data_IF_684585518222
#
_entry.id   IF_684585518222
#
_cell.length_a   1.000
_cell.length_b   1.000
_cell.length_c   1.000
_cell.angle_alpha   90.00
_cell.angle_beta   90.00
_cell.angle_gamma   90.00
#
_symmetry.space_group_name_H-M   'P 1'
#
loop_
_entity.id
_entity.type
_entity.pdbx_description
1 polymer ?
#
# COMPACT_ATOMS: atom_id res chain seq x y z
N UNK A 1 -30.14 35.18 23.53
CA UNK A 1 -30.28 35.23 22.28
C UNK A 1 -28.79 33.88 21.95
N UNK A 2 -29.35 33.16 21.88
CA UNK A 2 -28.27 31.86 21.25
C UNK A 2 -28.24 31.73 19.94
N UNK A 3 -26.69 31.67 19.44
CA UNK A 3 -26.47 32.26 18.38
C UNK A 3 -26.74 30.80 17.05
N UNK A 4 -27.41 30.73 15.71
CA UNK A 4 -27.72 29.90 14.87
C UNK A 4 -26.58 29.52 13.64
N UNK A 5 -24.80 30.32 14.32
CA UNK A 5 -23.73 29.98 13.64
C UNK A 5 -23.35 28.64 13.09
N UNK A 6 -23.80 27.85 13.76
CA UNK A 6 -23.06 26.34 13.84
C UNK A 6 -23.94 25.34 12.65
N UNK A 7 -24.96 26.00 12.10
CA UNK A 7 -25.65 25.10 11.10
C UNK A 7 -25.00 25.14 10.15
N UNK A 8 -24.47 26.20 9.09
CA UNK A 8 -23.96 26.43 7.97
C UNK A 8 -22.57 25.21 7.62
N UNK A 9 -21.69 25.46 9.19
CA UNK A 9 -20.53 24.62 8.85
C UNK A 9 -20.71 23.18 8.95
N UNK A 10 -21.69 22.61 9.94
CA UNK A 10 -22.31 21.11 9.73
C UNK A 10 -22.90 20.93 8.86
N UNK A 11 -23.48 22.14 8.40
CA UNK A 11 -24.14 21.56 6.87
C UNK A 11 -22.72 21.44 5.73
N UNK A 12 -22.54 22.43 5.47
CA UNK A 12 -21.00 21.85 4.48
C UNK A 12 -20.30 20.65 4.80
N UNK A 13 -19.78 20.70 6.33
CA UNK A 13 -19.42 18.98 6.48
C UNK A 13 -19.84 17.70 5.97
N UNK A 14 -21.02 17.89 6.30
CA UNK A 14 -22.08 16.90 5.85
C UNK A 14 -21.97 16.45 4.30
N UNK A 15 -22.01 17.59 3.52
CA UNK A 15 -22.17 17.34 2.01
C UNK A 15 -20.63 17.29 1.44
N UNK A 16 -19.63 17.21 2.18
CA UNK A 16 -18.51 16.75 2.00
C UNK A 16 -18.17 15.40 2.26
N UNK A 17 -18.50 14.54 3.51
CA UNK A 17 -18.50 13.24 4.11
C UNK A 17 -19.58 12.29 2.76
N UNK A 18 -20.70 12.52 2.37
CA UNK A 18 -21.15 11.95 1.02
C UNK A 18 -20.39 11.53 0.20
N UNK A 19 -20.02 12.56 -0.25
CA UNK A 19 -19.42 12.67 -1.54
C UNK A 19 -18.12 12.16 -1.40
N UNK A 20 -17.31 11.87 -0.59
CA UNK A 20 -15.98 11.09 -0.45
C UNK A 20 -16.35 9.54 -0.41
N UNK A 21 -17.42 8.87 0.22
CA UNK A 21 -17.68 7.57 0.20
C UNK A 21 -18.15 7.23 -1.29
N UNK A 22 -18.11 7.76 -2.36
CA UNK A 22 -19.01 6.93 -3.49
C UNK A 22 -17.74 7.04 -4.61
N UNK A 23 -16.01 7.44 -4.28
CA UNK A 23 -14.97 7.51 -5.35
C UNK A 23 -13.86 6.97 -4.76
N UNK A 24 -13.65 6.12 -3.20
CA UNK A 24 -12.69 5.88 -2.68
C UNK A 24 -12.80 4.23 -2.25
N UNK A 25 -13.00 3.35 -3.39
CA UNK A 25 -12.93 2.07 -2.76
C UNK A 25 -12.10 1.21 -2.42
N UNK A 26 -10.55 1.74 -2.96
CA UNK A 26 -9.60 1.59 -2.17
C UNK A 26 -9.24 1.69 -0.57
N UNK A 27 -9.52 2.99 0.11
CA UNK A 27 -9.58 3.60 1.54
C UNK A 27 -10.87 3.25 1.82
N UNK A 28 -11.71 2.32 1.36
CA UNK A 28 -12.88 1.86 1.85
C UNK A 28 -12.32 0.33 2.71
N UNK A 29 -11.87 -0.33 1.80
CA UNK A 29 -11.06 -2.14 2.27
C UNK A 29 -9.64 -1.73 3.43
N UNK A 30 -8.84 -0.86 2.96
CA UNK A 30 -7.76 -0.73 3.77
C UNK A 30 -8.16 -0.66 5.23
N UNK A 31 -7.83 -1.54 5.69
CA UNK A 31 -7.21 -1.37 7.54
C UNK A 31 -7.44 0.21 7.79
N UNK A 32 -7.84 0.73 8.98
CA UNK A 32 -7.84 1.33 9.88
C UNK A 32 -7.22 1.92 11.07
N UNK A 33 -6.33 2.66 11.50
CA UNK A 33 -5.69 2.57 12.88
C UNK A 33 -5.58 3.97 13.32
N UNK A 34 -5.47 4.72 14.26
CA UNK A 34 -5.68 5.81 14.93
C UNK A 34 -4.95 5.71 16.66
N UNK A 35 -3.49 5.41 16.28
CA UNK A 35 -3.23 5.38 17.94
C UNK A 35 -3.93 6.66 19.04
N UNK A 36 -3.06 6.22 20.19
CA UNK A 36 -3.33 7.06 20.97
C UNK A 36 -1.78 8.55 20.47
N UNK A 37 -2.94 9.64 20.56
CA UNK A 37 -2.19 10.86 20.12
C UNK A 37 -0.63 11.00 20.66
N UNK A 38 -0.67 11.35 22.24
CA UNK A 38 -0.08 11.73 23.64
C UNK A 38 1.54 10.74 23.10
N UNK A 39 1.60 9.42 22.73
CA UNK A 39 2.27 8.51 22.60
C UNK A 39 3.05 8.72 21.15
N UNK A 40 2.21 9.15 20.12
CA UNK A 40 2.64 9.26 18.63
C UNK A 40 3.50 10.60 18.66
N UNK A 41 2.99 11.80 18.98
CA UNK A 41 3.38 12.64 19.02
C UNK A 41 4.99 12.21 20.10
N UNK A 42 5.17 11.63 21.52
CA UNK A 42 6.68 11.63 21.95
C UNK A 42 7.55 10.62 21.22
N UNK A 43 6.97 9.70 20.09
CA UNK A 43 7.77 8.55 19.07
C UNK A 43 8.22 9.41 17.94
N UNK A 44 8.04 10.84 18.32
CA UNK A 44 7.86 11.56 16.39
C UNK A 44 7.09 10.98 15.04
N UNK A 45 5.78 10.91 15.79
CA UNK A 45 4.76 10.08 14.36
C UNK A 45 5.28 8.76 14.09
N UNK A 46 6.19 7.90 14.93
CA UNK A 46 6.52 6.44 14.40
C UNK A 46 5.87 5.83 15.18
N UNK A 47 5.37 4.66 14.74
CA UNK A 47 4.62 3.18 15.59
C UNK A 47 5.60 2.57 14.71
N UNK A 48 5.58 1.63 15.85
CA UNK A 48 5.83 -0.27 15.77
C UNK A 48 4.69 -1.09 16.03
N UNK A 49 4.78 -2.19 14.84
CA UNK A 49 3.83 -2.69 14.75
C UNK A 49 3.99 -4.30 14.40
N UNK A 50 3.40 -5.06 15.42
CA UNK A 50 4.31 -6.52 15.34
C UNK A 50 3.73 -6.97 13.87
N UNK A 51 4.54 -8.36 13.85
CA UNK A 51 4.44 -8.90 12.55
C UNK A 51 3.46 -10.35 13.34
N UNK A 52 2.93 -11.31 12.09
CA UNK A 52 2.59 -12.39 12.79
C UNK A 52 4.00 -13.59 13.00
N UNK A 53 3.57 -14.20 14.06
CA UNK A 53 4.88 -14.97 14.40
C UNK A 53 4.76 -16.51 13.92
N UNK A 54 5.85 -16.65 14.07
CA UNK A 54 6.10 -17.89 12.62
C UNK A 54 7.21 -18.56 13.77
N UNK A 55 7.05 -20.22 14.17
CA UNK A 55 7.70 -20.67 15.26
C UNK A 55 8.37 -22.49 14.17
N UNK A 56 9.68 -22.49 14.73
CA UNK A 56 10.20 -23.62 14.04
C UNK A 56 9.96 -25.06 14.89
N UNK A 57 9.51 -26.28 13.74
CA UNK A 57 9.07 -27.32 14.57
C UNK A 57 10.63 -28.13 14.23
N UNK A 58 10.45 -29.29 15.02
CA UNK A 58 11.79 -30.50 15.02
C UNK A 58 11.23 -31.38 15.31
N UNK A 59 11.66 -32.81 14.20
CA UNK A 59 11.10 -34.00 14.92
C UNK A 59 11.87 -34.71 15.48
N UNK A 60 11.77 -35.56 16.79
CA UNK A 60 12.42 -36.76 17.36
C UNK A 60 11.86 -36.78 18.47
N UNK A 61 12.40 -38.07 19.40
CA UNK A 61 12.09 -38.04 20.99
C UNK A 61 13.17 -37.32 21.34
N UNK A 62 14.14 -37.34 21.18
CA UNK A 62 15.27 -36.45 22.17
C UNK A 62 15.51 -35.05 21.56
N UNK A 63 14.85 -33.73 22.88
CA UNK A 63 15.21 -32.57 22.20
C UNK A 63 16.27 -31.82 23.45
N UNK A 64 17.28 -32.58 24.06
CA UNK A 64 18.43 -31.93 24.78
C UNK A 64 18.90 -31.29 24.08
N UNK A 65 19.27 -29.72 24.60
CA UNK A 65 19.64 -28.76 24.15
C UNK A 65 19.48 -27.89 22.82
N UNK A 66 17.93 -28.18 22.65
CA UNK A 66 17.30 -27.93 21.02
C UNK A 66 16.29 -27.29 21.55
N UNK A 67 15.97 -26.59 22.65
CA UNK A 67 15.03 -25.64 23.05
C UNK A 67 15.24 -24.25 22.08
N UNK A 68 14.65 -24.06 21.11
CA UNK A 68 14.06 -22.58 20.31
C UNK A 68 13.84 -21.21 21.39
N UNK A 69 14.51 -20.12 20.47
CA UNK A 69 14.27 -18.89 21.32
C UNK A 69 12.93 -18.74 20.74
N UNK A 70 12.61 -17.46 21.25
CA UNK A 70 11.06 -16.58 20.59
C UNK A 70 11.89 -15.17 20.03
N UNK A 71 11.21 -15.37 18.34
CA UNK A 71 11.94 -13.90 17.57
C UNK A 71 10.74 -13.08 16.97
N UNK A 72 10.02 -11.95 17.70
CA UNK A 72 9.37 -11.65 16.84
C UNK A 72 9.40 -9.98 16.14
N UNK A 73 9.23 -10.28 15.19
CA UNK A 73 9.80 -9.21 13.88
C UNK A 73 9.08 -7.51 14.76
N UNK A 74 9.01 -7.00 13.77
CA UNK A 74 8.49 -5.44 14.13
C UNK A 74 8.46 -4.81 12.59
N UNK A 75 7.69 -4.28 12.69
CA UNK A 75 7.27 -3.18 10.92
C UNK A 75 7.06 -1.80 11.43
N UNK A 76 8.03 -0.72 10.94
CA UNK A 76 7.62 0.51 11.40
C UNK A 76 7.02 1.04 10.23
N UNK A 77 5.45 1.87 11.10
CA UNK A 77 4.43 2.84 10.15
C UNK A 77 4.60 4.02 10.94
N UNK A 78 5.28 4.82 9.59
CA UNK A 78 4.90 6.36 10.04
C UNK A 78 3.97 7.34 9.39
N UNK A 79 3.64 8.76 10.11
CA UNK A 79 3.07 9.37 10.03
C UNK A 79 3.86 10.53 8.60
N UNK A 80 2.87 10.43 8.12
CA UNK A 80 3.14 11.63 6.73
C UNK A 80 3.13 13.13 6.96
N UNK A 81 3.12 13.91 6.03
CA UNK A 81 2.80 15.54 6.08
C UNK A 81 0.86 15.69 6.02
N UNK A 82 0.75 16.24 6.45
CA UNK A 82 -1.09 16.91 6.37
C UNK A 82 -1.49 17.30 5.08
N UNK A 83 -2.04 16.71 4.64
CA UNK A 83 -2.85 17.47 3.10
C UNK A 83 -3.72 18.88 3.72
N UNK A 84 -3.97 19.71 2.64
CA UNK A 84 -4.69 20.83 3.51
C UNK A 84 -5.10 21.20 1.83
N UNK A 85 -6.41 21.73 2.12
CA UNK A 85 -7.07 23.10 1.60
C UNK A 85 -6.90 24.63 1.77
N UNK A 86 -6.45 25.94 1.26
CA UNK A 86 -6.25 26.89 1.69
C UNK A 86 -6.65 27.63 1.14
N UNK A 87 -7.56 28.62 1.70
CA UNK A 87 -7.96 29.80 0.71
C UNK A 87 -8.10 31.28 1.50
N UNK A 88 -8.46 31.90 0.82
CA UNK A 88 -8.78 33.55 1.29
C UNK A 88 -10.14 34.14 0.43
N UNK A 89 -11.17 34.67 1.00
CA UNK A 89 -11.99 35.49 0.41
C UNK A 89 -12.14 36.76 1.51
N UNK A 90 -12.40 37.82 0.60
CA UNK A 90 -12.85 38.89 1.07
C UNK A 90 -14.72 39.19 1.40
N UNK A 91 -14.04 40.37 2.10
CA UNK A 91 -16.01 40.43 2.97
C UNK A 91 -17.01 40.86 1.53
N UNK A 92 -16.59 41.31 0.58
CA UNK A 92 -17.83 41.71 -0.58
C UNK A 92 -17.79 40.50 -1.44
N UNK A 93 -17.11 39.57 -1.13
CA UNK A 93 -17.29 38.42 -2.18
C UNK A 93 -17.96 37.13 -1.07
N UNK A 94 -18.80 37.58 -0.12
CA UNK A 94 -18.59 36.35 0.61
C UNK A 94 -20.75 36.58 1.01
N UNK A 95 -21.20 37.92 -0.05
CA UNK A 95 -22.54 38.50 -0.32
C UNK A 95 -23.31 36.87 -1.05
N UNK A 96 -22.61 35.98 -1.51
CA UNK A 96 -23.05 35.19 -2.27
C UNK A 96 -22.31 33.62 -1.59
N UNK A 97 -22.72 32.93 -0.65
CA UNK A 97 -22.38 31.86 0.23
C UNK A 97 -22.29 30.61 -0.98
N UNK A 98 -23.43 30.69 -2.10
CA UNK A 98 -23.10 29.19 -3.09
C UNK A 98 -21.89 28.62 -2.91
N UNK A 99 -21.07 30.02 -3.68
CA UNK A 99 -19.54 29.83 -4.56
C UNK A 99 -19.07 29.20 -3.26
N UNK A 100 -18.93 29.84 -2.22
CA UNK A 100 -18.19 28.89 -0.75
C UNK A 100 -18.35 27.35 -0.81
N UNK A 101 -19.79 27.15 -0.67
CA UNK A 101 -20.46 25.85 -0.60
C UNK A 101 -19.61 24.92 -1.70
N UNK A 102 -19.96 24.93 -2.87
CA UNK A 102 -18.62 24.72 -4.02
C UNK A 102 -17.98 24.49 -3.77
N UNK A 103 -17.07 25.44 -3.23
CA UNK A 103 -15.73 25.08 -3.39
C UNK A 103 -15.44 24.22 -1.96
N UNK A 104 -16.15 24.11 -0.90
CA UNK A 104 -15.86 23.31 0.21
C UNK A 104 -16.03 21.76 -0.47
N UNK A 105 -17.30 21.77 -1.18
CA UNK A 105 -17.72 20.39 -1.80
C UNK A 105 -16.52 20.07 -2.29
N UNK A 106 -15.57 20.91 -3.55
CA UNK A 106 -14.55 20.37 -4.05
C UNK A 106 -13.92 20.28 -3.05
N UNK A 107 -13.22 20.92 -2.28
CA UNK A 107 -11.95 20.48 -1.36
C UNK A 107 -12.19 19.04 -1.06
N UNK A 108 -13.22 18.72 -0.42
CA UNK A 108 -13.68 17.51 0.40
C UNK A 108 -13.22 16.41 -0.72
N UNK A 109 -14.06 16.58 -2.15
CA UNK A 109 -13.84 15.99 -3.55
C UNK A 109 -11.97 15.32 -3.29
N UNK A 110 -11.45 16.24 -3.30
CA UNK A 110 -9.85 16.64 -3.71
C UNK A 110 -8.80 15.62 -2.90
N UNK A 111 -9.54 16.17 -1.37
CA UNK A 111 -8.28 15.29 -0.16
C UNK A 111 -8.91 14.20 -0.62
N UNK A 112 -9.92 13.53 -0.46
CA UNK A 112 -10.54 11.84 -1.10
C UNK A 112 -9.81 11.39 -1.91
N UNK A 113 -9.61 12.24 -3.18
CA UNK A 113 -8.97 11.89 -4.19
C UNK A 113 -7.33 11.17 -3.84
N UNK A 114 -6.75 12.26 -3.10
CA UNK A 114 -5.24 12.74 -2.28
C UNK A 114 -5.38 11.24 -1.66
N UNK A 115 -5.78 11.03 -1.20
CA UNK A 115 -5.99 9.65 0.01
C UNK A 115 -6.11 8.44 -1.10
N UNK A 116 -6.78 8.47 -1.74
CA UNK A 116 -6.84 7.00 -2.45
C UNK A 116 -5.73 7.09 -3.41
N UNK A 117 -5.54 8.12 -3.88
CA UNK A 117 -3.85 8.36 -5.12
C UNK A 117 -2.89 7.55 -4.24
N UNK A 118 -2.57 8.29 -2.97
CA UNK A 118 -1.68 7.65 -1.35
C UNK A 118 -1.40 6.39 -1.39
N UNK A 119 -2.62 5.93 -1.13
CA UNK A 119 -2.73 4.38 -1.41
C UNK A 119 -2.61 3.61 -2.16
N UNK A 120 -2.70 3.72 -3.29
CA UNK A 120 -2.46 3.23 -4.82
C UNK A 120 -0.62 3.25 -5.18
N UNK A 121 -0.50 4.44 -4.63
CA UNK A 121 0.56 4.85 -5.52
C UNK A 121 1.70 3.87 -4.03
N UNK A 122 1.56 3.79 -3.13
CA UNK A 122 2.09 3.09 -2.03
C UNK A 122 2.33 1.57 -2.28
N UNK A 123 0.92 1.03 -2.42
CA UNK A 123 0.64 -0.25 -2.74
C UNK A 123 1.44 -0.54 -4.02
N UNK A 124 1.57 0.00 -5.16
CA UNK A 124 2.63 0.10 -6.50
C UNK A 124 3.82 -0.08 -6.37
N UNK A 125 4.09 0.99 -5.52
CA UNK A 125 5.78 0.87 -5.15
C UNK A 125 6.26 -0.47 -4.07
N UNK A 126 5.31 -0.65 -3.27
CA UNK A 126 6.13 -1.92 -2.44
C UNK A 126 5.33 -3.02 -2.68
N UNK A 127 4.90 -3.39 -3.66
CA UNK A 127 4.18 -4.48 -4.68
C UNK A 127 5.22 -5.48 -4.91
N UNK A 128 5.66 -6.86 -4.11
CA UNK A 128 6.11 -7.35 -4.17
C UNK A 128 5.91 -8.70 -5.18
N UNK A 129 4.68 -8.93 -4.88
CA UNK A 129 4.37 -9.81 -6.25
C UNK A 129 3.57 -9.24 -7.28
N UNK A 130 4.27 -9.70 -8.57
CA UNK A 130 4.59 -9.29 -9.68
C UNK A 130 4.09 -10.38 -10.97
N UNK A 131 2.93 -10.27 -11.38
CA UNK A 131 1.78 -10.59 -12.54
C UNK A 131 2.50 -10.45 -13.74
N UNK A 132 3.37 -10.40 -14.76
CA UNK A 132 3.53 -10.21 -16.11
C UNK A 132 3.56 -10.60 -16.97
N UNK A 133 2.12 -10.70 -17.67
CA UNK A 133 1.92 -11.08 -19.31
C UNK A 133 3.02 -9.95 -20.61
N UNK A 134 2.98 -11.16 -21.45
CA UNK A 134 4.13 -10.48 -22.77
C UNK A 134 2.53 -9.59 -23.29
N UNK A 135 1.17 -10.74 -23.72
CA UNK A 135 0.21 -10.30 -24.09
C UNK A 135 -0.26 -9.08 -22.98
N UNK A 136 -1.92 -8.44 -24.00
CA UNK A 136 -2.42 -7.62 -23.50
C UNK A 136 -3.46 -8.11 -23.06
N UNK A 137 -4.37 -7.62 -21.98
CA UNK A 137 -5.15 -8.14 -21.41
C UNK A 137 -6.79 -8.35 -22.86
N UNK A 138 -6.69 -7.45 -23.82
CA UNK A 138 -7.34 -7.96 -24.80
C UNK A 138 -7.53 -9.15 -25.32
N UNK A 139 -6.58 -10.03 -25.19
CA UNK A 139 -6.37 -11.56 -26.05
C UNK A 139 -7.37 -12.38 -25.04
N UNK A 140 -8.10 -13.09 -25.62
CA UNK A 140 -9.36 -13.95 -25.25
C UNK A 140 -8.95 -14.67 -23.87
N UNK A 141 -9.52 -14.71 -22.69
CA UNK A 141 -9.41 -15.52 -21.45
C UNK A 141 -7.94 -14.56 -20.46
N UNK A 142 -7.24 -13.67 -21.28
CA UNK A 142 -6.17 -13.17 -20.63
C UNK A 142 -6.41 -12.35 -19.18
N UNK A 143 -7.93 -11.71 -19.21
CA UNK A 143 -8.19 -10.83 -18.29
C UNK A 143 -8.46 -11.92 -16.95
N UNK A 144 -8.75 -13.19 -16.91
CA UNK A 144 -9.51 -14.27 -16.36
C UNK A 144 -7.70 -14.76 -15.66
N UNK A 145 -6.96 -15.45 -16.77
CA UNK A 145 -5.50 -15.90 -16.27
C UNK A 145 -4.71 -15.20 -15.70
N UNK A 146 -4.94 -13.93 -16.00
CA UNK A 146 -3.84 -12.78 -15.22
C UNK A 146 -4.31 -12.51 -13.29
N UNK A 147 -5.98 -13.17 -13.35
CA UNK A 147 -6.33 -12.96 -11.75
C UNK A 147 -5.93 -14.20 -11.88
N UNK A 148 -6.67 -15.34 -11.79
CA UNK A 148 -5.84 -16.57 -11.15
C UNK A 148 -4.70 -16.75 -10.94
N UNK A 149 -3.54 -16.37 -11.84
CA UNK A 149 -2.27 -16.23 -11.76
C UNK A 149 -1.79 -15.69 -10.37
N UNK A 150 -2.94 -14.40 -10.11
CA UNK A 150 -2.65 -13.51 -8.93
C UNK A 150 -2.83 -14.18 -7.67
N UNK A 151 -4.15 -14.96 -7.53
CA UNK A 151 -4.73 -15.63 -6.30
C UNK A 151 -3.48 -17.00 -6.20
N UNK A 152 -3.64 -17.46 -7.50
CA UNK A 152 -2.40 -19.02 -7.31
C UNK A 152 -0.95 -18.23 -7.01
N UNK A 153 -0.56 -17.52 -7.10
CA UNK A 153 0.59 -17.17 -6.37
C UNK A 153 0.60 -16.52 -5.03
N UNK A 154 -0.51 -16.14 -4.36
CA UNK A 154 -0.67 -15.69 -3.45
C UNK A 154 -1.08 -17.09 -2.38
N UNK A 155 -2.33 -18.00 -3.36
CA UNK A 155 -2.50 -19.22 -2.50
C UNK A 155 -1.40 -20.23 -2.11
N UNK A 156 -0.38 -20.42 -3.40
CA UNK A 156 1.30 -21.13 -3.24
C UNK A 156 2.00 -21.02 -2.47
N UNK A 157 1.77 -19.15 -1.99
CA UNK A 157 2.70 -18.66 -0.86
C UNK A 157 2.21 -19.16 0.38
N UNK A 158 1.16 -19.39 0.68
CA UNK A 158 -0.08 -19.77 1.87
C UNK A 158 0.26 -18.54 2.62
N UNK A 159 0.02 -17.13 2.14
CA UNK A 159 -0.28 -15.74 2.60
C UNK A 159 -1.43 -15.98 3.33
N UNK A 160 -1.65 -15.67 4.66
CA UNK A 160 -3.00 -15.72 5.20
C UNK A 160 -4.36 -14.96 4.28
N UNK A 161 -5.51 -15.69 3.83
CA UNK A 161 -6.45 -14.84 3.40
C UNK A 161 -7.50 -14.08 4.29
N UNK A 162 -7.65 -14.63 5.45
CA UNK A 162 -8.81 -14.37 6.64
C UNK A 162 -10.03 -13.29 6.86
N UNK A 163 -9.05 -12.11 6.21
CA UNK A 163 -9.75 -11.06 5.90
C UNK A 163 -10.23 -10.59 4.63
N UNK A 164 -10.05 -11.89 4.06
CA UNK A 164 -10.32 -11.37 1.89
C UNK A 164 -9.38 -10.58 1.09
N UNK A 165 -9.32 -11.06 -0.18
CA UNK A 165 -8.67 -10.86 -1.14
C UNK A 165 -9.51 -9.54 -1.84
N UNK A 166 -8.47 -8.68 -2.46
CA UNK A 166 -9.08 -7.33 -3.51
C UNK A 166 -8.05 -7.56 -4.41
N UNK A 167 -8.98 -7.09 -5.68
CA UNK A 167 -8.34 -6.80 -6.97
C UNK A 167 -9.01 -5.81 -7.63
N UNK A 168 -7.72 -4.78 -7.77
CA UNK A 168 -8.71 -3.08 -8.89
C UNK A 168 -7.57 -3.33 -9.87
N UNK A 169 -8.51 -3.20 -11.09
CA UNK A 169 -8.61 -3.22 -12.50
C UNK A 169 -8.02 -1.56 -12.38
N UNK A 170 -7.14 -1.19 -13.83
CA UNK A 170 -7.12 0.59 -14.38
C UNK A 170 -8.46 0.05 -15.28
N UNK A 171 -8.97 1.50 -15.33
CA UNK A 171 -10.63 1.62 -16.48
C UNK A 171 -10.09 0.92 -17.46
N UNK A 172 -8.69 0.73 -18.43
CA UNK A 172 -8.62 0.49 -20.06
C UNK A 172 -8.95 -1.04 -19.83
N UNK A 173 -7.94 -1.70 -19.11
CA UNK A 173 -8.34 -3.18 -18.61
C UNK A 173 -9.57 -3.73 -18.57
N UNK A 174 -10.35 -2.88 -17.34
CA UNK A 174 -11.39 -3.08 -17.38
C UNK A 174 -12.36 -3.21 -18.27
N UNK A 175 -12.24 -2.19 -18.49
CA UNK A 175 -13.33 -2.03 -20.17
C UNK A 175 -12.53 -3.27 -21.02
N UNK A 176 -11.77 -3.56 -21.39
CA UNK A 176 -11.11 -4.81 -22.41
C UNK A 176 -11.64 -6.06 -21.88
N UNK A 177 -11.55 -6.60 -20.75
CA UNK A 177 -11.76 -7.68 -19.92
C UNK A 177 -13.81 -8.06 -20.07
N UNK A 178 -14.43 -6.72 -19.87
CA UNK A 178 -15.90 -6.90 -19.98
C UNK A 178 -16.05 -7.16 -21.67
N UNK A 179 -15.32 -6.70 -22.42
CA UNK A 179 -16.10 -6.56 -23.63
C UNK A 179 -15.21 -8.46 -24.26
N UNK A 180 -13.94 -9.02 -23.41
CA UNK A 180 -14.14 -10.48 -23.35
C UNK A 180 -15.40 -11.31 -23.41
N UNK A 181 -16.17 -10.90 -22.27
CA UNK A 181 -17.38 -11.39 -21.61
C UNK A 181 -18.24 -10.64 -22.74
N UNK A 182 -18.84 -10.22 -22.90
CA UNK A 182 -19.80 -9.70 -24.32
C UNK A 182 -19.83 -9.57 -25.05
N UNK A 183 -18.45 -10.33 -25.69
CA UNK A 183 -17.66 -11.11 -27.23
C UNK A 183 -18.80 -13.14 -27.11
N UNK A 184 -18.87 -13.12 -26.19
CA UNK A 184 -19.27 -14.82 -25.84
C UNK A 184 -20.73 -14.80 -26.62
N UNK A 185 -21.33 -15.88 -26.49
CA UNK A 185 -22.82 -16.00 -26.57
C UNK A 185 -23.31 -15.75 -25.69
N UNK A 186 -24.46 -14.23 -25.35
CA UNK A 186 -25.25 -13.86 -24.59
C UNK A 186 -25.87 -15.38 -23.89
N UNK A 187 -25.52 -16.05 -23.48
CA UNK A 187 -26.72 -17.06 -23.07
C UNK A 187 -25.87 -17.39 -21.25
N UNK A 188 -27.02 -16.76 -20.41
CA UNK A 188 -26.75 -16.77 -18.90
C UNK A 188 -26.44 -15.28 -18.27
N UNK A 189 -26.59 -14.90 -16.47
CA UNK A 189 -26.40 -13.98 -16.50
C UNK A 189 -24.98 -13.24 -16.46
N UNK A 190 -24.04 -13.85 -16.47
CA UNK A 190 -22.23 -13.18 -16.68
C UNK A 190 -22.50 -12.41 -17.48
N UNK A 191 -22.95 -13.12 -19.00
CA UNK A 191 -22.67 -11.86 -20.65
C UNK A 191 -23.29 -11.14 -20.51
N UNK A 192 -24.70 -11.11 -20.26
CA UNK A 192 -25.68 -10.42 -19.83
C UNK A 192 -25.77 -9.44 -19.17
N UNK A 193 -25.56 -9.43 -18.43
CA UNK A 193 -24.57 -8.16 -16.99
C UNK A 193 -23.52 -7.04 -17.48
N UNK A 194 -22.67 -8.35 -17.85
CA UNK A 194 -21.74 -7.20 -18.83
C UNK A 194 -22.15 -6.62 -20.16
N UNK A 195 -22.42 -7.02 -20.55
CA UNK A 195 -23.00 -6.21 -21.75
C UNK A 195 -24.24 -4.79 -20.71
N UNK A 196 -25.11 -5.25 -20.49
CA UNK A 196 -26.16 -4.17 -19.95
C UNK A 196 -25.51 -3.12 -18.61
N UNK A 197 -24.85 -3.61 -18.19
CA UNK A 197 -24.41 -2.73 -16.69
C UNK A 197 -22.57 -2.40 -16.75
N UNK A 198 -22.15 -3.21 -18.07
CA UNK A 198 -20.46 -3.37 -18.16
C UNK A 198 -19.79 -3.70 -17.09
N UNK A 199 -20.41 -4.12 -16.00
CA UNK A 199 -19.36 -4.83 -14.95
C UNK A 199 -19.13 -6.08 -14.90
N UNK A 200 -17.93 -6.69 -14.24
CA UNK A 200 -17.26 -7.65 -13.92
C UNK A 200 -17.95 -8.26 -12.93
N UNK A 201 -18.32 -9.47 -12.92
CA UNK A 201 -18.98 -9.57 -11.52
C UNK A 201 -18.19 -9.78 -10.69
N UNK A 202 -18.60 -9.77 -9.24
CA UNK A 202 -18.35 -9.47 -7.98
C UNK A 202 -17.52 -11.08 -7.64
N UNK A 203 -16.08 -11.42 -6.70
CA UNK A 203 -15.96 -12.95 -7.00
C UNK A 203 -15.93 -13.33 -8.23
N UNK A 204 -14.32 -13.26 -8.20
CA UNK A 204 -14.03 -13.76 -9.98
C UNK A 204 -12.54 -14.57 -9.52
N UNK A 205 -12.36 -15.59 -9.79
CA UNK A 205 -10.90 -16.33 -9.52
C UNK A 205 -10.53 -16.52 -8.29
N UNK A 206 -11.59 -16.56 -7.02
CA UNK A 206 -11.25 -16.50 -6.05
C UNK A 206 -10.81 -15.39 -5.07
N UNK A 207 -10.93 -13.96 -5.48
CA UNK A 207 -10.86 -13.08 -4.96
C UNK A 207 -12.21 -12.47 -4.42
N UNK A 208 -12.22 -11.66 -3.26
CA UNK A 208 -13.43 -11.57 -2.71
C UNK A 208 -14.52 -10.49 -3.45
N UNK A 209 -13.18 -9.39 -3.72
CA UNK A 209 -13.91 -7.81 -4.49
C UNK A 209 -13.07 -7.93 -5.77
N UNK A 210 -14.08 -7.41 -6.76
CA UNK A 210 -13.08 -7.30 -8.24
C UNK A 210 -13.07 -5.28 -8.53
N UNK A 211 -12.71 -4.32 -8.03
CA UNK A 211 -13.14 -3.34 -8.15
C UNK A 211 -11.83 -2.57 -9.13
N UNK A 212 -12.76 -1.44 -9.72
CA UNK A 212 -11.89 -0.58 -10.60
C UNK A 212 -11.62 1.07 -9.78
N UNK A 213 -10.31 1.26 -10.33
CA UNK A 213 -9.87 2.13 -9.55
C UNK A 213 -9.28 2.97 -10.72
N UNK A 214 -9.74 4.54 -11.19
CA UNK A 214 -9.11 5.71 -12.12
C UNK A 214 -7.40 6.09 -11.69
N UNK A 215 -7.69 5.62 -10.13
CA UNK A 215 -6.31 6.41 -9.44
C UNK A 215 -4.85 5.55 -9.25
N UNK A 216 -5.07 4.33 -10.55
CA UNK A 216 -4.06 3.33 -10.34
C UNK A 216 -2.70 3.87 -11.19
N UNK A 217 -1.43 4.04 -10.73
CA UNK A 217 -0.24 4.98 -10.90
C UNK A 217 0.41 3.98 -11.92
N UNK A 218 0.75 4.60 -13.27
CA UNK A 218 1.30 3.60 -14.37
C UNK A 218 2.67 3.88 -13.96
N UNK A 219 3.56 2.46 -14.09
CA UNK A 219 4.51 1.91 -13.65
C UNK A 219 5.34 2.45 -15.20
N UNK A 220 6.68 3.46 -14.59
CA UNK A 220 7.76 3.77 -15.85
C UNK A 220 8.59 1.87 -15.71
N UNK A 221 8.60 2.02 -17.24
CA UNK A 221 9.95 0.99 -17.33
C UNK A 221 11.20 1.11 -16.93
N UNK A 222 11.54 0.20 -16.18
CA UNK A 222 13.08 0.15 -16.07
C UNK A 222 14.10 0.25 -16.75
N UNK A 223 15.33 0.62 -16.41
CA UNK A 223 16.30 1.16 -17.82
C UNK A 223 17.59 0.54 -17.41
N UNK A 224 17.52 -0.38 -16.35
CA UNK A 224 18.93 -1.03 -15.56
C UNK A 224 19.02 -2.45 -16.76
N UNK A 225 20.07 -2.41 -16.85
CA UNK A 225 20.32 -3.80 -17.87
C UNK A 225 22.12 -3.68 -17.26
N UNK A 226 22.21 -5.43 -17.42
CA UNK A 226 23.40 -6.30 -17.15
C UNK A 226 24.15 -5.92 -15.26
N UNK A 227 23.22 -5.23 -14.64
CA UNK A 227 23.89 -5.20 -13.40
C UNK A 227 23.40 -6.53 -12.63
N UNK A 228 24.87 -6.99 -11.92
CA UNK A 228 24.87 -7.75 -10.86
C UNK A 228 24.88 -7.72 -9.18
N UNK A 229 24.82 -8.50 -8.33
CA UNK A 229 24.93 -8.75 -7.24
C UNK A 229 26.25 -8.50 -6.97
N UNK A 230 26.81 -7.36 -5.77
CA UNK A 230 28.02 -7.12 -5.41
C UNK A 230 28.25 -8.14 -4.24
N UNK A 231 29.32 -9.37 -4.20
CA UNK A 231 29.58 -10.12 -3.18
C UNK A 231 28.53 -10.87 -3.04
N UNK A 232 28.76 -11.93 -2.27
CA UNK A 232 27.08 -12.85 -1.56
C UNK A 232 27.20 -12.22 -0.27
N UNK A 233 25.70 -12.06 -0.54
CA UNK A 233 24.91 -11.38 0.38
C UNK A 233 24.02 -12.20 1.45
N UNK A 234 23.73 -12.17 2.75
CA UNK A 234 22.64 -12.95 3.77
C UNK A 234 22.15 -11.92 4.33
N UNK A 235 20.91 -12.27 4.85
CA UNK A 235 20.13 -11.45 5.71
C UNK A 235 19.56 -11.80 6.31
N UNK A 236 19.72 -11.48 7.89
CA UNK A 236 19.07 -12.00 9.36
C UNK A 236 17.81 -11.75 9.54
N UNK A 237 16.14 -11.92 9.40
CA UNK A 237 15.19 -11.05 10.46
C UNK A 237 15.56 -11.31 11.86
N UNK A 238 15.50 -9.72 12.43
CA UNK A 238 16.11 -9.45 13.62
C UNK A 238 15.06 -8.15 14.61
N UNK A 239 14.55 -8.64 15.71
CA UNK A 239 13.89 -7.42 16.31
C UNK A 239 14.40 -6.32 16.57
N UNK A 240 15.99 -6.52 17.02
CA UNK A 240 16.46 -4.97 17.42
C UNK A 240 17.58 -5.64 17.09
N UNK A 241 18.65 -4.33 16.79
CA UNK A 241 19.98 -4.54 17.07
C UNK A 241 20.59 -3.48 18.24
N UNK A 242 22.30 -3.70 18.48
CA UNK A 242 22.45 -2.66 19.21
C UNK A 242 23.19 -1.54 18.31
N UNK A 243 22.42 -0.45 19.51
CA UNK A 243 23.08 0.99 18.81
C UNK A 243 24.77 0.82 19.07
N UNK A 244 25.20 1.56 18.62
CA UNK A 244 27.19 2.03 18.55
C UNK A 244 27.39 2.54 20.38
N UNK A 245 26.08 2.89 21.18
CA UNK A 245 26.26 2.64 22.45
C UNK A 245 25.56 1.75 23.42
N UNK A 246 25.51 0.98 22.87
CA UNK A 246 24.80 -0.39 23.52
C UNK A 246 23.25 -0.93 23.63
N UNK A 247 22.92 0.73 23.30
CA UNK A 247 21.15 0.36 23.12
C UNK A 247 20.39 -0.40 22.39
N UNK A 248 19.43 -1.17 22.57
CA UNK A 248 18.43 -1.48 21.29
C UNK A 248 17.58 -0.71 20.81
N UNK A 249 17.90 -0.82 19.57
CA UNK A 249 17.04 0.01 18.16
C UNK A 249 16.24 -0.78 17.12
N UNK A 250 15.13 -1.08 17.45
CA UNK A 250 14.13 -1.72 16.73
C UNK A 250 14.66 -1.81 15.21
N UNK A 251 14.40 -2.95 14.65
CA UNK A 251 14.77 -3.16 12.85
C UNK A 251 13.40 -2.97 12.64
N UNK A 252 13.30 -2.78 11.46
CA UNK A 252 11.89 -2.75 10.31
C UNK A 252 12.45 -3.81 9.60
N UNK A 253 11.36 -5.15 9.34
CA UNK A 253 11.90 -6.24 8.84
C UNK A 253 11.31 -6.46 7.25
N UNK A 254 11.07 -5.50 6.76
CA UNK A 254 10.76 -5.77 5.20
C UNK A 254 11.67 -4.99 4.34
N UNK A 255 12.41 -4.56 4.76
CA UNK A 255 13.54 -3.93 3.78
C UNK A 255 15.16 -4.43 4.13
N UNK A 256 15.66 -4.53 2.69
CA UNK A 256 16.58 -4.97 2.71
C UNK A 256 18.20 -3.84 1.82
N UNK A 257 19.01 -3.96 2.66
CA UNK A 257 19.64 -3.29 1.79
C UNK A 257 20.95 -4.43 0.68
N UNK A 258 20.82 -4.08 -0.42
CA UNK A 258 21.60 -4.95 -1.31
C UNK A 258 22.58 -4.40 -2.36
N UNK A 259 24.06 -4.58 -2.22
CA UNK A 259 24.82 -4.00 -2.85
C UNK A 259 24.82 -4.58 -4.13
N UNK A 260 24.82 -3.69 -5.26
CA UNK A 260 24.90 -4.02 -6.53
C UNK A 260 26.18 -3.37 -7.17
N UNK A 261 26.71 -3.89 -8.47
CA UNK A 261 27.63 -3.36 -9.41
C UNK A 261 27.44 -1.99 -10.17
N UNK A 262 26.10 -1.91 -10.20
CA UNK A 262 25.82 -0.57 -10.71
C UNK A 262 24.58 -0.03 -10.07
N UNK A 263 23.75 0.94 -9.09
CA UNK A 263 22.84 1.41 -8.99
C UNK A 263 21.89 2.11 -9.60
N UNK A 264 22.86 2.97 -10.81
CA UNK A 264 22.32 4.59 -11.02
C UNK A 264 21.31 4.34 -12.19
N UNK A 265 20.88 2.85 -12.55
CA UNK A 265 19.86 2.93 -13.69
C UNK A 265 18.67 2.91 -12.75
N UNK A 266 18.61 2.47 -11.77
CA UNK A 266 17.44 2.04 -10.69
C UNK A 266 16.45 3.02 -10.11
N UNK A 267 15.37 2.89 -10.17
CA UNK A 267 14.77 4.08 -9.37
C UNK A 267 13.41 3.13 -8.42
N UNK A 268 13.46 3.98 -7.25
CA UNK A 268 12.33 3.56 -6.62
C UNK A 268 10.80 3.07 -7.42
N UNK A 269 10.53 2.44 -7.43
CA UNK A 269 9.40 1.75 -7.93
C UNK A 269 9.66 0.45 -8.85
N UNK A 270 10.68 0.25 -9.20
CA UNK A 270 11.60 -0.65 -10.27
C UNK A 270 10.89 -2.10 -9.42
N UNK A 271 10.72 -3.29 -10.16
CA UNK A 271 10.56 -4.64 -10.39
C UNK A 271 11.60 -5.35 -10.77
N UNK A 272 12.16 -6.10 -10.01
CA UNK A 272 13.33 -6.66 -9.95
C UNK A 272 13.48 -8.60 -9.48
N UNK A 273 13.69 -9.59 -10.36
CA UNK A 273 13.66 -10.63 -9.56
C UNK A 273 15.61 -10.85 -9.57
N UNK A 274 16.09 -11.83 -8.85
CA UNK A 274 17.49 -12.55 -9.45
C UNK A 274 17.68 -13.75 -9.42
N UNK A 275 18.44 -13.91 -10.38
CA UNK A 275 18.70 -15.39 -11.07
C UNK A 275 18.79 -16.47 -10.12
N UNK A 276 18.22 -17.08 -9.87
CA UNK A 276 17.91 -18.73 -9.25
C UNK A 276 17.74 -18.60 -8.03
N UNK A 277 16.88 -17.42 -7.63
CA UNK A 277 16.26 -16.89 -5.88
C UNK A 277 15.00 -17.04 -6.45
N UNK A 278 14.26 -18.04 -5.82
CA UNK A 278 12.64 -19.02 -5.58
C UNK A 278 11.90 -18.65 -4.43
N UNK A 279 10.84 -18.38 -5.04
CA UNK A 279 9.78 -18.14 -3.24
C UNK A 279 9.75 -19.57 -2.94
N UNK A 280 9.27 -19.81 -1.86
CA UNK A 280 9.11 -20.71 -0.88
C UNK A 280 7.36 -20.72 -0.23
N UNK A 281 6.89 -21.63 0.02
CA UNK A 281 5.51 -21.55 0.64
C UNK A 281 5.61 -20.84 1.86
N UNK A 282 4.93 -20.08 2.51
CA UNK A 282 5.66 -19.68 4.14
C UNK A 282 5.53 -20.41 5.36
N UNK A 283 4.02 -21.73 4.76
CA UNK A 283 4.24 -21.84 6.32
C UNK A 283 4.79 -23.70 6.11
N UNK A 284 4.64 -24.19 4.80
CA UNK A 284 5.53 -25.33 4.42
C UNK A 284 6.47 -25.83 4.38
N UNK A 285 7.34 -24.20 3.47
CA UNK A 285 8.72 -24.06 3.66
C UNK A 285 8.81 -24.95 2.17
N UNK A 286 7.80 -24.96 1.17
CA UNK A 286 8.40 -26.08 -0.50
C UNK A 286 8.66 -25.40 -0.77
N UNK A 287 9.84 -25.01 -1.52
CA UNK A 287 9.83 -24.67 -3.23
C UNK A 287 8.97 -24.64 -4.27
N UNK A 288 8.61 -23.13 -4.84
CA UNK A 288 7.79 -22.93 -5.60
C UNK A 288 8.66 -22.98 -6.95
N UNK A 289 8.06 -22.98 -8.11
CA UNK A 289 8.50 -22.96 -9.83
C UNK A 289 9.09 -21.49 -9.81
N UNK A 290 8.31 -20.26 -9.50
CA UNK A 290 8.13 -19.14 -9.64
C UNK A 290 9.55 -18.11 -8.91
N UNK A 291 10.01 -17.44 -9.74
CA UNK A 291 11.29 -16.66 -9.36
C UNK A 291 10.84 -15.74 -8.62
N UNK A 292 12.08 -15.09 -7.30
CA UNK A 292 11.48 -14.21 -6.48
C UNK A 292 11.47 -12.89 -7.00
N UNK A 293 10.50 -12.09 -6.70
CA UNK A 293 10.30 -10.42 -6.97
C UNK A 293 10.19 -9.65 -5.74
N UNK A 294 10.72 -8.38 -6.39
CA UNK A 294 10.99 -7.62 -5.21
C UNK A 294 11.04 -6.19 -6.11
N UNK A 295 10.29 -5.16 -5.05
CA UNK A 295 10.22 -3.81 -5.40
C UNK A 295 11.20 -3.04 -4.64
N UNK A 296 12.05 -1.84 -5.58
CA UNK A 296 13.30 -0.95 -5.08
C UNK A 296 12.42 0.12 -4.17
N UNK A 297 12.51 0.29 -3.21
CA UNK A 297 11.68 1.13 -2.52
C UNK A 297 12.87 2.51 -2.13
N UNK A 298 14.16 2.19 -2.35
CA UNK A 298 15.36 3.61 -2.27
C UNK A 298 16.41 3.24 -3.25
N UNK A 299 17.02 4.21 -3.19
CA UNK A 299 18.56 3.75 -4.48
C UNK A 299 19.59 4.60 -3.77
N UNK A 300 20.67 4.25 -2.98
CA UNK A 300 21.63 5.47 -2.40
C UNK A 300 23.12 4.65 -3.29
N UNK A 301 23.58 5.99 -4.41
CA UNK A 301 24.47 4.84 -5.19
C UNK A 301 24.87 3.58 -5.51
N UNK A 302 25.31 2.46 -4.90
CA UNK A 302 25.24 1.26 -5.58
C UNK A 302 24.73 -0.04 -4.47
N UNK A 303 23.51 0.90 -3.91
CA UNK A 303 23.29 -0.01 -3.06
C UNK A 303 21.64 0.63 -2.55
N UNK A 304 20.92 -0.13 -3.28
CA UNK A 304 19.78 -0.64 -3.61
C UNK A 304 18.86 -1.02 -2.44
N UNK A 305 17.69 -0.40 -1.82
CA UNK A 305 17.12 -1.17 -0.82
C UNK A 305 15.75 -1.93 -1.43
N UNK A 306 15.59 -2.60 -0.93
CA UNK A 306 15.02 -3.67 -1.58
C UNK A 306 13.45 -3.81 -0.45
N UNK A 307 12.14 -4.63 -1.03
CA UNK A 307 11.25 -5.33 -0.69
C UNK A 307 10.91 -6.54 -0.94
N UNK A 308 10.23 -7.34 -0.35
CA UNK A 308 10.44 -7.47 1.13
C UNK A 308 12.00 -7.75 0.85
N UNK A 309 12.20 -8.45 2.08
CA UNK A 309 14.25 -8.77 2.87
C UNK A 309 14.10 -10.41 2.21
N UNK A 310 14.87 -10.73 1.65
CA UNK A 310 14.94 -12.13 1.01
C UNK A 310 16.16 -13.32 2.36
N UNK A 311 15.16 -13.43 2.75
CA UNK A 311 15.57 -14.87 4.09
C UNK A 311 15.50 -15.77 3.45
N UNK A 312 17.00 -16.21 3.22
CA UNK A 312 17.54 -17.65 2.78
C UNK A 312 17.08 -18.65 3.83
N UNK A 313 16.17 -20.01 3.03
CA UNK A 313 16.00 -21.22 3.84
C UNK A 313 17.74 -21.86 4.14
N UNK A 314 18.19 -22.13 2.75
CA UNK A 314 19.44 -22.38 3.12
C UNK A 314 21.12 -21.93 3.94
N UNK A 315 20.23 -21.05 4.50
CA UNK A 315 21.81 -20.45 5.46
C UNK A 315 21.77 -21.01 6.57
N UNK A 316 23.07 -21.52 6.97
CA UNK A 316 23.45 -22.53 7.74
C UNK A 316 24.03 -21.24 9.28
N UNK A 317 23.98 -19.92 8.56
CA UNK A 317 24.12 -19.06 9.69
C UNK A 317 22.99 -18.81 10.48
N UNK A 318 21.70 -18.64 9.82
CA UNK A 318 20.64 -18.79 10.77
C UNK A 318 20.27 -19.54 11.86
N UNK A 319 19.92 -19.20 12.92
CA UNK A 319 19.25 -19.71 14.32
C UNK A 319 17.78 -20.20 13.78
N UNK A 320 17.50 -21.64 14.28
CA UNK A 320 16.36 -22.04 13.88
C UNK A 320 14.85 -21.79 13.84
N UNK A 321 15.28 -20.69 14.77
CA UNK A 321 13.81 -19.31 15.03
C UNK A 321 13.72 -18.21 13.90
N UNK A 322 15.22 -18.05 13.23
CA UNK A 322 15.18 -16.99 12.56
C UNK A 322 15.16 -17.66 10.99
N UNK A 323 15.35 -19.02 10.63
CA UNK A 323 15.34 -19.67 9.43
C UNK A 323 13.59 -19.83 9.14
N UNK A 324 12.58 -19.84 10.52
CA UNK A 324 11.52 -19.62 10.40
C UNK A 324 10.78 -18.78 9.47
N UNK A 325 11.07 -17.47 9.35
CA UNK A 325 10.56 -16.49 8.75
C UNK A 325 11.29 -16.88 7.05
N UNK A 326 11.81 -17.35 6.71
CA UNK A 326 12.45 -17.88 5.41
C UNK A 326 11.48 -17.83 4.28
N UNK A 327 11.75 -16.65 3.29
CA UNK A 327 10.86 -16.63 2.38
C UNK A 327 11.08 -17.05 0.77
N UNK A 328 12.66 -17.01 0.93
CA UNK A 328 13.20 -17.69 -0.45
C UNK A 328 14.23 -18.99 -0.24
N UNK A 329 14.67 -19.75 -1.07
CA UNK A 329 14.92 -21.13 -1.05
C UNK A 329 16.75 -20.69 -1.04
N UNK A 330 17.39 -19.42 -1.55
CA UNK A 330 18.78 -19.84 -1.57
C UNK A 330 19.16 -18.09 -1.29
N UNK A 331 20.46 -18.19 -0.38
CA UNK A 331 21.01 -16.38 -0.56
C UNK A 331 21.85 -15.70 -1.70
N UNK A 332 21.46 -14.68 -1.62
CA UNK A 332 21.84 -13.58 -2.96
C UNK A 332 23.68 -14.14 -3.31
N UNK A 333 24.20 -14.96 -4.43
CA UNK A 333 25.13 -14.98 -4.77
C UNK A 333 25.99 -14.20 -5.84
N UNK A 334 27.18 -14.16 -5.23
CA UNK A 334 28.42 -12.83 -5.92
C UNK A 334 28.22 -13.25 -7.19
N UNK A 335 27.92 -12.15 -8.02
CA UNK A 335 27.65 -11.98 -9.34
C UNK A 335 26.37 -12.13 -9.85
N UNK A 336 25.43 -12.97 -9.10
CA UNK A 336 23.74 -12.71 -9.70
C UNK A 336 23.25 -12.06 -10.67
N UNK A 337 22.59 -12.17 -11.88
CA UNK A 337 21.92 -11.42 -13.04
C UNK A 337 20.89 -10.90 -12.06
N UNK A 338 20.87 -9.57 -12.14
CA UNK A 338 19.65 -8.79 -11.60
C UNK A 338 18.29 -8.74 -12.69
N UNK A 339 17.26 -8.97 -13.05
CA UNK A 339 16.40 -8.72 -13.98
C UNK A 339 15.45 -8.11 -13.95
N UNK A 340 14.92 -6.70 -14.82
CA UNK A 340 14.52 -5.57 -14.88
C UNK A 340 13.10 -6.16 -15.34
N UNK A 341 11.65 -6.36 -14.41
CA UNK A 341 10.42 -7.09 -14.98
C UNK A 341 9.59 -6.11 -15.38
N UNK A 342 9.77 -4.76 -15.26
CA UNK A 342 9.10 -3.54 -15.92
C UNK A 342 10.12 -3.31 -17.10
N UNK A 343 9.50 -4.17 -17.96
CA UNK A 343 10.30 -3.44 -19.19
C UNK A 343 9.63 -2.54 -20.17
N UNK A 344 8.35 -2.53 -19.98
CA UNK A 344 7.82 -1.89 -20.83
C UNK A 344 6.68 -0.61 -19.65
N UNK A 345 6.31 0.43 -19.61
CA UNK A 345 5.36 1.53 -19.03
C UNK A 345 3.80 0.83 -19.36
N UNK A 346 3.60 0.50 -18.21
CA UNK A 346 2.24 0.46 -18.51
C UNK A 346 0.94 0.73 -17.29
N UNK A 347 0.18 0.23 -17.38
CA UNK A 347 -0.46 1.14 -15.98
C UNK A 347 -1.12 -0.10 -15.12
N UNK A 348 -1.09 0.36 -14.04
CA UNK A 348 -0.88 -1.04 -13.29
C UNK A 348 -2.34 -1.65 -12.79
N UNK A 349 -2.24 -2.94 -12.36
CA UNK A 349 -3.69 -3.59 -11.93
C UNK A 349 -2.91 -3.95 -10.39
N UNK A 350 -3.60 -3.61 -9.22
CA UNK A 350 -3.26 -3.84 -7.91
C UNK A 350 -4.08 -5.05 -7.71
N UNK A 351 -3.33 -5.69 -6.95
CA UNK A 351 -4.14 -6.66 -5.90
C UNK A 351 -3.63 -6.85 -4.18
N UNK A 352 -4.31 -7.57 -3.45
CA UNK A 352 -3.85 -7.27 -2.48
C UNK A 352 -4.71 -8.11 -1.41
N UNK A 353 -3.79 -8.70 -0.01
CA UNK A 353 -5.04 -9.15 1.10
C UNK A 353 -5.50 -8.10 1.82
N UNK A 354 -6.45 -7.96 2.48
CA UNK A 354 -7.01 -6.52 2.93
C UNK A 354 -6.21 -6.48 4.31
N UNK A 355 -5.81 -6.99 4.82
CA UNK A 355 -5.04 -7.07 6.05
C UNK A 355 -3.59 -6.41 5.97
N UNK A 356 -3.05 -5.74 4.46
CA UNK A 356 -1.77 -5.76 4.22
C UNK A 356 -1.41 -4.61 4.28
N UNK A 357 -2.32 -3.67 4.02
CA UNK A 357 -2.54 -2.09 3.75
C UNK A 357 -2.95 -1.48 5.13
N UNK A 358 -2.56 -0.19 5.86
CA UNK A 358 -3.12 0.21 7.12
C UNK A 358 -3.04 1.59 6.79
N UNK A 359 -4.37 2.15 6.76
CA UNK A 359 -4.32 3.51 6.65
C UNK A 359 -4.15 4.52 8.50
N UNK A 360 -2.85 4.86 8.52
CA UNK A 360 -2.74 5.64 9.98
C UNK A 360 -3.49 7.08 9.62
N UNK A 361 -3.87 7.36 10.79
CA UNK A 361 -4.63 9.16 11.24
C UNK A 361 -4.54 9.28 12.45
N UNK A 362 -4.29 10.25 12.31
CA UNK A 362 -4.54 11.34 13.66
C UNK A 362 -5.37 12.71 13.62
N UNK A 363 -6.45 12.98 14.45
CA UNK A 363 -6.66 14.06 14.26
C UNK A 363 -5.73 15.27 14.92
N UNK A 364 -5.80 16.54 14.10
CA UNK A 364 -4.92 17.68 14.04
C UNK A 364 -6.01 18.48 15.92
N UNK A 365 -5.05 18.64 16.69
CA UNK A 365 -5.82 18.92 17.92
C UNK A 365 -6.18 20.38 17.83
N UNK A 366 -6.35 21.37 16.82
CA UNK A 366 -6.59 22.89 16.92
C UNK A 366 -8.20 22.98 17.58
N UNK A 367 -8.62 22.26 18.40
CA UNK A 367 -9.83 22.65 19.77
C UNK A 367 -9.19 22.96 20.99
N UNK A 368 -7.94 23.25 20.93
CA UNK A 368 -7.05 22.83 22.07
C UNK A 368 -7.10 25.23 22.24
N UNK A 369 -7.17 25.78 24.10
CA UNK A 369 -7.58 27.04 24.06
C UNK A 369 -6.56 27.55 23.72
N UNK A 370 -5.17 27.27 23.36
CA UNK A 370 -4.11 28.33 22.06
C UNK A 370 -4.35 28.80 20.71
N UNK A 371 -6.11 28.39 20.10
CA UNK A 371 -6.08 28.52 19.14
C UNK A 371 -7.54 29.26 19.05
N UNK A 372 -7.49 29.65 20.21
CA UNK A 372 -9.19 30.41 20.57
C UNK A 372 -9.71 32.00 19.70
N UNK A 373 -8.09 32.48 19.15
CA UNK A 373 -8.38 33.05 17.61
C UNK A 373 -9.37 32.54 16.66
N UNK A 374 -9.42 31.34 16.25
CA UNK A 374 -10.25 31.00 14.95
C UNK A 374 -11.16 29.98 15.40
N UNK A 375 -11.97 29.68 14.46
CA UNK A 375 -13.74 29.00 15.01
C UNK A 375 -12.87 27.61 14.05
N UNK A 376 -12.93 26.25 14.76
CA UNK A 376 -12.63 24.72 14.27
C UNK A 376 -13.68 23.93 14.74
N UNK A 377 -13.51 23.20 13.22
CA UNK A 377 -15.06 22.30 13.89
C UNK A 377 -14.17 20.74 12.67
N UNK A 378 -14.16 19.92 13.86
CA UNK A 378 -14.08 18.36 13.34
C UNK A 378 -14.78 17.88 11.82
N UNK A 379 -14.21 17.54 11.17
CA UNK A 379 -15.42 16.67 9.90
C UNK A 379 -14.37 15.04 10.13
N UNK A 380 -15.50 14.27 10.46
CA UNK A 380 -14.75 13.07 10.41
C UNK A 380 -15.47 12.23 8.86
N UNK A 381 -15.00 11.30 8.76
CA UNK A 381 -15.44 10.69 7.19
C UNK A 381 -15.62 9.24 7.72
N UNK A 382 -16.97 8.82 8.40
CA UNK A 382 -17.30 7.14 9.07
C UNK A 382 -16.87 5.93 8.18
N UNK A 383 -17.11 6.30 6.74
CA UNK A 383 -16.35 5.20 6.26
C UNK A 383 -15.61 5.22 5.37
N UNK A 384 -14.31 6.01 5.45
CA UNK A 384 -13.02 5.80 4.99
C UNK A 384 -12.59 6.22 6.21
N UNK A 385 -12.64 6.08 7.60
CA UNK A 385 -12.20 6.56 9.21
C UNK A 385 -11.46 7.54 8.66
N UNK A 386 -11.42 8.78 8.24
CA UNK A 386 -10.35 9.76 8.34
C UNK A 386 -10.88 10.83 9.26
N UNK A 387 -10.18 11.44 9.95
CA UNK A 387 -10.31 12.34 10.52
C UNK A 387 -9.56 13.88 10.09
N UNK A 388 -10.23 14.77 9.69
CA UNK A 388 -9.92 16.04 9.34
C UNK A 388 -10.14 17.36 10.31
N UNK A 389 -9.83 18.35 10.37
CA UNK A 389 -10.87 19.75 10.94
C UNK A 389 -10.41 20.56 9.36
N UNK A 390 -11.71 22.02 9.76
CA UNK A 390 -12.21 22.64 9.18
C UNK A 390 -12.00 24.05 10.64
N UNK A 391 -10.63 25.11 9.54
CA UNK A 391 -10.36 26.27 10.54
C UNK A 391 -10.96 27.76 9.48
N UNK A 392 -11.29 28.32 10.46
CA UNK A 392 -11.66 29.56 9.86
C UNK A 392 -11.24 31.05 10.64
N UNK A 393 -10.59 31.56 10.08
CA UNK A 393 -10.51 32.60 10.94
C UNK A 393 -10.40 34.41 10.08
N UNK A 394 -10.75 35.43 10.51
CA UNK A 394 -11.13 36.83 9.77
C UNK A 394 -9.62 37.20 10.27
N UNK A 395 -9.12 38.19 9.76
CA UNK A 395 -8.27 39.47 9.45
C UNK A 395 -9.46 40.79 9.21
N UNK A 396 -9.00 41.49 10.29
CA UNK A 396 -9.98 42.80 10.73
C UNK A 396 -9.18 43.83 9.64
N UNK A 397 -7.58 44.08 9.84
CA UNK A 397 -7.05 44.98 9.00
C UNK A 397 -6.98 44.63 6.96
N UNK A 398 -7.47 43.73 6.93
CA UNK A 398 -8.07 43.40 5.45
C UNK A 398 -9.24 43.16 4.61
N UNK A 399 -9.98 43.26 6.15
CA UNK A 399 -11.71 42.35 5.48
C UNK A 399 -11.73 41.14 5.33
N UNK A 400 -10.13 39.92 5.31
CA UNK A 400 -10.25 39.41 4.58
C UNK A 400 -10.42 37.75 5.64
N UNK A 401 -11.07 36.88 5.06
CA UNK A 401 -11.33 35.20 5.85
C UNK A 401 -10.95 34.39 5.21
N UNK A 402 -9.43 33.84 5.92
CA UNK A 402 -9.08 32.40 5.54
C UNK A 402 -9.80 31.37 6.29
N UNK A 403 -9.72 30.19 5.09
CA UNK A 403 -10.28 28.98 5.17
C UNK A 403 -9.25 27.75 5.36
N UNK A 404 -9.21 27.18 6.12
CA UNK A 404 -8.10 25.97 6.32
C UNK A 404 -8.71 24.56 6.06
N UNK A 405 -9.11 23.79 5.00
CA UNK A 405 -9.10 22.20 5.86
C UNK A 405 -8.08 21.27 4.98
N UNK A 406 -8.20 20.55 6.71
CA UNK A 406 -7.15 19.53 6.39
C UNK A 406 -7.19 17.94 7.21
N UNK A 407 -6.54 17.34 6.74
CA UNK A 407 -6.05 15.70 6.65
C UNK A 407 -5.07 15.00 7.27
N UNK A 408 -4.77 14.98 8.37
CA UNK A 408 -3.51 13.88 8.42
C UNK A 408 -3.66 12.64 8.85
N UNK A 409 -2.70 12.39 7.52
CA UNK A 409 -2.75 10.61 7.13
C UNK A 409 -1.53 10.19 7.03
N UNK A 410 -1.51 8.77 6.58
CA UNK A 410 -0.64 8.12 5.85
C UNK A 410 -0.52 6.34 6.04
N UNK A 411 -0.66 5.89 4.57
CA UNK A 411 -0.49 4.67 3.73
C UNK A 411 0.46 3.79 4.55
N UNK A 412 0.55 2.88 5.25
CA UNK A 412 1.09 1.82 5.46
C UNK A 412 0.97 0.61 4.88
N UNK A 413 2.12 0.27 4.49
CA UNK A 413 2.33 -1.77 3.85
C UNK A 413 2.66 -2.19 5.31
N UNK A 414 1.86 -3.02 5.46
CA UNK A 414 2.41 -3.76 6.50
C UNK A 414 3.13 -5.12 6.31
N UNK A 415 1.84 -5.83 5.24
CA UNK A 415 2.88 -6.91 4.62
C UNK A 415 2.63 -6.79 3.06
N UNK A 416 4.07 -6.22 2.84
CA UNK A 416 4.67 -5.96 1.53
C UNK A 416 4.42 -7.44 0.41
N UNK A 417 4.75 -8.57 1.36
CA UNK A 417 4.98 -9.71 0.55
C UNK A 417 3.37 -10.21 0.06
N UNK A 418 2.65 -9.48 0.41
CA UNK A 418 0.94 -9.76 0.06
C UNK A 418 -0.03 -8.76 -0.54
N UNK A 419 1.24 -7.63 -1.06
CA UNK A 419 0.37 -6.78 -1.77
C UNK A 419 1.16 -7.37 -3.17
N UNK A 420 0.76 -6.77 -4.43
CA UNK A 420 0.59 -7.06 -5.83
C UNK A 420 0.67 -6.69 -7.00
N UNK A 421 1.04 -6.33 -8.32
CA UNK A 421 1.27 -5.52 -9.10
C UNK A 421 0.88 -6.88 -10.53
N UNK A 422 -0.12 -6.44 -11.56
CA UNK A 422 0.05 -7.13 -12.34
C UNK A 422 0.01 -6.10 -13.87
N UNK A 423 1.08 -6.23 -14.67
CA UNK A 423 1.55 -6.01 -15.66
C UNK A 423 0.91 -6.59 -16.96
N UNK A 424 0.70 -5.68 -17.64
CA UNK A 424 0.14 -6.40 -19.25
C UNK A 424 0.88 -6.09 -20.36
N UNK A 425 1.05 -6.47 -21.50
CA UNK A 425 2.11 -5.91 -22.43
C UNK A 425 3.30 -6.38 -22.46
N UNK A 426 4.32 -6.66 -21.07
CA UNK A 426 5.61 -6.47 -20.90
C UNK A 426 6.00 -7.35 -22.22
N UNK A 427 6.79 -6.93 -22.79
CA UNK A 427 7.89 -7.51 -24.50
C UNK A 427 8.82 -6.50 -24.67
#
# INVERSE_FOLDING_TARGET
MALNEGQIITYMVDEVVNTIENNCPMAQRVSKYTPPAADLQRSQNTIWMPVEQEAPTQPGWDLTNKATGIVELSVKCNMGVPDNDFFTLRADDTRDETSIRRRMKASGLKLANNIETSIAKQAADTASLIVTDVDHVAVENKAWDMMSDAEALIFQRELNRSQGLSYFFNADDYKKAGMSLAGKDMYGRIPEEAYKSGTIQKQVAGFNDVLRSPKLPTLTAGTATGVTVDGAQKFKPEAWKEDVDGNRENVDNRTAVVKVSDGSAFKRGDKISFAGVKFISQMAKDLLTQDATFAVVGVDGNNITIMPKPVALDDATLKPEERAYANVNTSLAAGAAISVINVKTAKTNIFWADDSITLLSQPIPLNHALFSGMKTEAFNIPSVGLNGVVAYQGDISTLEGKCRIAVWYSACTKRPEAVGIGLTGQK
#
